data_IF_420680111924
#
_entry.id   IF_420680111924
#
_cell.length_a   1.000
_cell.length_b   1.000
_cell.length_c   1.000
_cell.angle_alpha   90.00
_cell.angle_beta   90.00
_cell.angle_gamma   90.00
#
_symmetry.space_group_name_H-M   'P 1'
#
loop_
_entity.id
_entity.type
_entity.pdbx_description
1 polymer ?
#
# COMPACT_ATOMS: atom_id res chain seq x y z
N UNK A 1 6.07 -6.64 2.91
CA UNK A 1 6.56 -6.06 1.84
C UNK A 1 7.86 -5.78 2.10
N UNK A 2 8.17 -4.60 1.12
CA UNK A 2 9.56 -4.49 1.12
C UNK A 2 10.05 -2.78 1.28
N UNK A 3 10.74 -2.48 2.53
CA UNK A 3 10.70 -1.33 2.59
C UNK A 3 11.59 -0.45 1.84
N UNK A 4 11.25 0.45 1.71
CA UNK A 4 11.79 1.56 0.86
C UNK A 4 12.43 3.11 1.30
N UNK A 5 13.25 3.50 1.21
CA UNK A 5 13.81 4.98 1.09
C UNK A 5 13.68 5.46 -0.27
N UNK A 6 12.72 6.58 -0.47
CA UNK A 6 12.26 7.93 -1.32
C UNK A 6 12.99 9.36 -0.63
N UNK A 7 13.06 9.76 -1.45
CA UNK A 7 13.16 11.65 -1.21
C UNK A 7 11.92 12.51 -0.87
N UNK A 8 11.54 13.42 -0.70
CA UNK A 8 10.35 14.25 -0.40
C UNK A 8 10.39 14.74 -1.50
N UNK A 9 8.65 14.78 -2.04
CA UNK A 9 8.23 14.62 -3.33
C UNK A 9 8.29 13.79 -4.65
N UNK A 10 9.07 12.85 -4.26
CA UNK A 10 8.80 11.15 -4.66
C UNK A 10 7.55 10.57 -4.80
N UNK A 11 7.11 10.15 -5.57
CA UNK A 11 6.16 8.79 -5.69
C UNK A 11 7.06 7.62 -5.27
N UNK A 12 6.04 6.43 -4.30
CA UNK A 12 6.63 5.26 -4.10
C UNK A 12 5.66 4.65 -4.53
N UNK A 13 5.73 3.17 -4.84
CA UNK A 13 4.82 2.35 -4.99
C UNK A 13 4.92 1.12 -4.29
N UNK A 14 4.15 0.66 -3.22
CA UNK A 14 4.17 -0.47 -2.70
C UNK A 14 3.68 -1.73 -3.66
N UNK A 15 3.95 -3.21 -3.39
CA UNK A 15 3.06 -4.14 -4.13
C UNK A 15 3.29 -5.24 -3.77
N UNK A 16 2.10 -6.25 -3.48
CA UNK A 16 1.89 -7.38 -2.71
C UNK A 16 1.10 -7.92 -3.88
N UNK A 17 1.49 -9.51 -3.79
CA UNK A 17 0.90 -10.27 -4.31
C UNK A 17 0.58 -11.43 -3.74
N UNK A 18 -0.85 -11.85 -3.89
CA UNK A 18 -1.58 -12.77 -3.12
C UNK A 18 -1.57 -14.10 -3.58
N UNK A 19 -1.72 -15.13 -2.97
CA UNK A 19 -1.55 -16.48 -3.76
C UNK A 19 -3.19 -16.58 -4.89
N UNK A 20 -4.02 -16.02 -4.35
CA UNK A 20 -5.61 -16.19 -4.52
C UNK A 20 -6.27 -15.18 -5.36
N UNK A 21 -6.97 -15.24 -6.63
CA UNK A 21 -7.81 -14.08 -6.78
C UNK A 21 -8.96 -14.36 -6.47
N UNK A 22 -9.32 -12.71 -6.13
CA UNK A 22 -10.65 -12.30 -5.18
C UNK A 22 -10.56 -12.32 -4.38
N UNK A 23 -9.37 -12.04 -3.30
CA UNK A 23 -8.97 -12.08 -1.90
C UNK A 23 -10.17 -11.15 -1.27
N UNK A 24 -10.35 -11.16 -0.42
CA UNK A 24 -11.70 -10.37 0.61
C UNK A 24 -10.88 -9.85 2.19
N UNK A 25 -11.37 -8.11 1.96
CA UNK A 25 -11.02 -7.71 3.18
C UNK A 25 -10.12 -7.34 3.34
N UNK A 26 -9.20 -6.76 1.66
CA UNK A 26 -8.19 -5.83 1.54
C UNK A 26 -8.34 -4.37 1.87
N UNK A 27 -6.92 -4.17 2.57
CA UNK A 27 -6.73 -2.94 2.98
C UNK A 27 -5.66 -2.28 3.42
N UNK A 28 -4.81 -1.19 3.03
CA UNK A 28 -4.04 -0.39 2.89
C UNK A 28 -3.99 0.62 4.55
N UNK A 29 -3.06 0.43 5.10
CA UNK A 29 -2.54 1.50 6.16
C UNK A 29 -1.16 2.49 6.64
N UNK A 30 -1.51 3.10 6.23
CA UNK A 30 0.05 4.27 6.24
C UNK A 30 -0.35 4.02 8.57
N UNK A 31 0.62 3.84 8.88
CA UNK A 31 0.75 4.48 10.89
C UNK A 31 -0.61 4.13 11.29
N UNK A 32 -1.24 2.80 10.90
CA UNK A 32 -2.55 2.37 11.58
C UNK A 32 -3.65 3.28 10.52
N UNK A 33 -3.49 4.34 10.14
CA UNK A 33 -4.83 4.77 9.33
C UNK A 33 -4.82 4.14 8.06
N UNK A 34 -6.23 3.94 7.74
CA UNK A 34 -6.68 3.44 6.72
C UNK A 34 -6.88 4.26 5.25
N UNK A 35 -6.06 4.07 4.47
CA UNK A 35 -5.96 4.46 2.80
C UNK A 35 -6.82 4.19 1.78
N UNK A 36 -7.24 5.07 1.30
CA UNK A 36 -8.51 5.13 0.38
C UNK A 36 -8.05 5.73 -0.77
N UNK A 37 -8.24 5.42 -2.31
CA UNK A 37 -7.88 5.67 -3.63
C UNK A 37 -8.43 7.58 -3.79
N UNK A 38 -7.43 8.55 -3.60
CA UNK A 38 -7.60 9.82 -3.07
C UNK A 38 -6.53 10.53 -4.26
N UNK A 39 -6.51 11.99 -4.02
CA UNK A 39 -5.73 12.58 -5.09
C UNK A 39 -3.87 12.30 -4.79
N UNK A 40 -3.35 11.93 -3.38
CA UNK A 40 -2.19 11.54 -2.94
C UNK A 40 -2.04 10.07 -3.12
N UNK A 41 -3.19 9.05 -3.05
CA UNK A 41 -3.05 7.71 -2.50
C UNK A 41 -3.77 7.14 -4.35
N UNK A 42 -2.98 6.15 -4.90
CA UNK A 42 -3.52 5.24 -5.87
C UNK A 42 -3.34 3.65 -5.63
N UNK A 43 -4.30 3.08 -5.32
CA UNK A 43 -4.59 1.64 -4.83
C UNK A 43 -5.30 1.17 -5.87
N UNK A 44 -4.56 0.08 -6.66
CA UNK A 44 -5.14 -0.63 -7.25
C UNK A 44 -5.17 -2.07 -7.27
N UNK A 45 -5.31 -2.76 -8.31
CA UNK A 45 -5.27 -4.41 -8.35
C UNK A 45 -5.17 -5.00 -9.58
N UNK A 46 -4.34 -5.50 -10.22
CA UNK A 46 -4.04 -5.93 -11.45
C UNK A 46 -4.38 -7.49 -11.23
N UNK A 47 -4.62 -7.84 -12.17
CA UNK A 47 -5.55 -9.68 -12.47
C UNK A 47 -5.94 -9.91 -11.27
N UNK A 48 -6.53 -9.52 -10.75
CA UNK A 48 -7.07 -9.56 -9.07
C UNK A 48 -5.92 -10.40 -7.90
N UNK A 49 -4.94 -10.58 -8.25
CA UNK A 49 -3.64 -10.84 -7.59
C UNK A 49 -2.55 -9.50 -7.02
N UNK A 50 -2.61 -8.73 -7.90
CA UNK A 50 -1.44 -8.01 -7.56
C UNK A 50 -1.65 -6.55 -7.13
N UNK A 51 -1.72 -6.20 -5.57
CA UNK A 51 -2.57 -5.32 -4.81
C UNK A 51 -1.37 -3.93 -5.38
N UNK A 52 -1.36 -2.94 -5.64
CA UNK A 52 -0.29 -2.08 -5.98
C UNK A 52 -1.33 -1.00 -4.41
N UNK A 53 0.06 -0.02 -4.23
CA UNK A 53 -0.65 1.47 -3.16
C UNK A 53 0.20 2.29 -4.03
N UNK A 54 0.46 3.44 -4.58
CA UNK A 54 1.27 4.67 -4.70
C UNK A 54 0.92 5.25 -3.81
N UNK A 55 2.23 6.35 -2.86
CA UNK A 55 2.02 7.11 -2.53
C UNK A 55 2.33 8.46 -2.74
N UNK A 56 2.07 9.33 -3.71
CA UNK A 56 2.39 10.42 -4.58
C UNK A 56 2.93 11.82 -4.03
N UNK A 57 3.68 11.92 -4.44
CA UNK A 57 4.72 13.14 -3.43
C UNK A 57 4.98 13.30 -2.70
N UNK A 58 5.44 11.92 -1.80
CA UNK A 58 5.53 12.11 -0.32
C UNK A 58 5.76 13.12 0.28
N UNK A 59 5.46 13.46 1.93
CA UNK A 59 6.04 13.86 2.57
C UNK A 59 6.67 13.83 3.69
N UNK A 60 7.49 14.18 4.65
CA UNK A 60 7.84 13.93 6.31
C UNK A 60 6.78 13.19 6.90
N UNK A 61 5.38 13.84 6.57
CA UNK A 61 4.29 12.81 7.42
C UNK A 61 3.91 11.30 7.07
N UNK A 62 4.73 11.27 5.16
CA UNK A 62 4.33 9.99 5.31
C UNK A 62 5.37 8.60 5.46
N UNK A 63 5.80 9.02 6.34
CA UNK A 63 7.22 8.33 6.86
C UNK A 63 6.13 7.68 8.03
N UNK A 64 6.54 6.08 7.55
CA UNK A 64 5.69 5.69 8.69
C UNK A 64 5.69 3.62 8.35
N UNK A 65 4.89 3.08 8.72
CA UNK A 65 5.09 1.72 8.09
C UNK A 65 3.64 1.54 7.57
N UNK A 66 3.75 1.18 6.58
CA UNK A 66 2.91 0.42 5.83
C UNK A 66 2.42 -0.80 6.21
N UNK A 67 1.22 -1.26 6.24
CA UNK A 67 0.41 -2.37 6.42
C UNK A 67 -0.47 -2.62 5.38
N UNK A 68 -0.53 -3.87 4.09
CA UNK A 68 -1.71 -4.24 3.73
C UNK A 68 -1.94 -5.44 4.29
N UNK A 69 -3.61 -5.43 4.44
CA UNK A 69 -3.90 -6.43 5.10
C UNK A 69 -4.99 -7.21 4.21
N UNK A 70 -4.95 -8.70 4.02
CA UNK A 70 -5.98 -9.28 3.36
C UNK A 70 -6.24 -10.78 4.54
N UNK A 71 -7.73 -10.19 4.85
CA UNK A 71 -8.28 -11.35 5.16
C UNK A 71 -7.54 -11.38 6.60
N UNK A 72 -7.11 -12.60 7.05
CA UNK A 72 -6.31 -13.27 8.57
C UNK A 72 -5.09 -12.55 8.18
N UNK A 73 -4.31 -12.28 7.18
CA UNK A 73 -2.79 -12.11 7.12
C UNK A 73 -2.74 -10.34 6.98
N UNK A 74 -1.38 -10.09 7.35
CA UNK A 74 -1.08 -8.70 7.34
C UNK A 74 1.08 -8.50 6.53
N UNK A 75 1.03 -8.00 6.54
CA UNK A 75 2.50 -7.55 5.38
C UNK A 75 3.03 -6.56 5.23
N UNK A 76 4.41 -6.11 6.17
CA UNK A 76 4.21 -4.67 6.44
C UNK A 76 5.90 -4.62 5.69
N UNK A 77 6.05 -2.76 5.83
CA UNK A 77 7.58 -2.30 4.89
C UNK A 77 7.63 -1.05 5.40
#
# INVERSE_FOLDING_TARGET
>A
LKDMVVFEGDDVTFRCQVSHENARDIEWKLQDVALQNNEMNEISVEKGKIHTLTLRKVTEQDVGTITFRVGPHTSTA
#
